data_IF_422761925473
#
_entry.id   IF_422761925473
#
_cell.length_a   1.000
_cell.length_b   1.000
_cell.length_c   1.000
_cell.angle_alpha   90.00
_cell.angle_beta   90.00
_cell.angle_gamma   90.00
#
_symmetry.space_group_name_H-M   'P 1'
#
loop_
_entity.id
_entity.type
_entity.pdbx_description
1 polymer ?
#
# COMPACT_ATOMS: atom_id res chain seq x y z
N UNK A 1 25.13 -15.01 -10.19
CA UNK A 1 25.26 -13.55 -10.04
C UNK A 1 23.68 -13.68 -9.08
N UNK A 2 23.38 -12.71 -8.22
CA UNK A 2 22.04 -12.58 -7.29
C UNK A 2 21.28 -11.66 -8.18
N UNK A 3 20.28 -12.17 -9.07
CA UNK A 3 19.44 -11.40 -9.23
C UNK A 3 19.12 -9.79 -8.89
N UNK A 4 18.76 -10.02 -7.58
CA UNK A 4 18.34 -8.71 -6.58
C UNK A 4 19.24 -7.63 -6.79
N UNK A 5 21.18 -8.22 -6.93
CA UNK A 5 21.91 -7.47 -6.87
C UNK A 5 22.07 -6.45 -8.29
N UNK A 6 21.57 -6.78 -8.93
CA UNK A 6 21.18 -6.25 -10.75
C UNK A 6 20.19 -5.33 -10.43
N UNK A 7 18.83 -5.90 -9.97
CA UNK A 7 17.87 -5.07 -9.95
C UNK A 7 17.72 -3.84 -9.17
N UNK A 8 18.39 -3.96 -8.05
CA UNK A 8 18.84 -3.17 -7.00
C UNK A 8 18.60 -2.02 -7.60
N UNK A 9 19.48 -1.69 -8.03
CA UNK A 9 20.56 0.04 -8.82
C UNK A 9 19.13 0.22 -9.71
N UNK A 10 18.38 -0.55 -10.30
CA UNK A 10 17.14 0.24 -10.83
C UNK A 10 16.34 1.21 -10.78
N UNK A 11 16.11 1.11 -9.55
CA UNK A 11 14.97 1.67 -8.38
C UNK A 11 13.70 1.74 -8.64
N UNK A 12 13.26 0.26 -8.88
CA UNK A 12 11.70 -0.11 -9.41
C UNK A 12 10.67 -0.22 -8.91
N UNK A 13 10.42 1.10 -9.46
CA UNK A 13 8.82 1.39 -8.43
C UNK A 13 7.85 0.77 -9.14
N UNK A 14 7.55 -0.01 -10.14
CA UNK A 14 6.38 -0.73 -10.59
C UNK A 14 6.22 -2.30 -10.80
N UNK A 15 7.81 -2.55 -10.17
CA UNK A 15 8.08 -3.85 -10.57
C UNK A 15 8.49 -4.89 -9.14
N UNK A 16 7.67 -5.89 -8.62
CA UNK A 16 8.53 -5.89 -7.29
C UNK A 16 8.85 -7.25 -7.25
N UNK A 17 10.04 -7.75 -6.84
CA UNK A 17 10.81 -9.12 -6.71
C UNK A 17 10.34 -9.67 -6.02
N UNK A 18 10.41 -11.11 -6.31
CA UNK A 18 10.03 -12.21 -5.26
C UNK A 18 10.79 -13.24 -5.62
N UNK A 19 11.19 -13.51 -4.65
CA UNK A 19 12.93 -14.39 -4.30
C UNK A 19 12.83 -15.78 -4.76
N UNK A 20 11.04 -16.36 -3.90
CA UNK A 20 11.26 -17.55 -3.82
C UNK A 20 10.51 -17.79 -5.58
N UNK A 21 10.05 -16.85 -6.58
CA UNK A 21 9.53 -17.39 -7.96
C UNK A 21 10.71 -16.53 -8.35
N UNK A 22 11.79 -16.30 -8.34
CA UNK A 22 12.63 -15.48 -8.78
C UNK A 22 12.05 -14.75 -9.90
N UNK A 23 10.74 -13.95 -10.08
CA UNK A 23 10.05 -13.20 -10.97
C UNK A 23 9.93 -11.69 -10.26
N UNK A 24 9.80 -10.80 -11.23
CA UNK A 24 9.75 -9.60 -10.90
C UNK A 24 7.89 -9.39 -11.68
N UNK A 25 7.62 -9.80 -10.26
CA UNK A 25 5.65 -8.95 -10.75
C UNK A 25 5.51 -7.49 -11.07
N UNK A 26 4.74 -7.39 -12.20
CA UNK A 26 4.13 -6.10 -12.19
C UNK A 26 2.63 -5.87 -11.69
N UNK A 27 3.05 -4.37 -11.49
CA UNK A 27 1.95 -3.80 -10.48
C UNK A 27 1.26 -3.59 -11.00
N UNK A 28 -0.26 -4.58 -11.42
CA UNK A 28 -1.38 -4.35 -12.07
C UNK A 28 -2.30 -3.19 -11.74
N UNK A 29 -2.00 -2.71 -10.43
CA UNK A 29 -2.92 -1.51 -10.10
C UNK A 29 -2.67 -0.09 -11.04
N UNK A 30 -1.60 -0.59 -11.64
CA UNK A 30 -1.58 1.40 -12.60
C UNK A 30 -1.18 0.97 -13.66
N UNK A 31 -1.39 1.75 -14.91
CA UNK A 31 -1.32 1.86 -16.24
C UNK A 31 -0.85 2.97 -16.84
N UNK A 32 0.51 3.03 -16.56
CA UNK A 32 0.58 4.45 -16.89
C UNK A 32 2.42 4.42 -17.91
N UNK A 33 2.48 5.57 -18.42
CA UNK A 33 3.33 5.92 -19.47
C UNK A 33 4.81 5.59 -18.13
N UNK A 34 5.17 5.43 -17.24
CA UNK A 34 6.08 5.86 -16.50
C UNK A 34 6.21 3.96 -16.23
N UNK A 35 5.20 2.80 -16.02
CA UNK A 35 5.56 1.97 -16.29
C UNK A 35 5.79 1.50 -17.20
N UNK A 36 5.77 1.66 -18.51
CA UNK A 36 6.18 1.12 -19.61
C UNK A 36 7.52 1.43 -19.92
N UNK A 37 8.33 2.80 -19.19
CA UNK A 37 9.44 3.42 -18.77
C UNK A 37 10.50 2.24 -18.05
N UNK A 38 9.96 1.84 -17.08
CA UNK A 38 10.40 0.91 -16.21
C UNK A 38 10.62 -0.18 -16.52
N UNK A 39 9.35 -0.57 -17.12
CA UNK A 39 9.51 -2.25 -18.33
C UNK A 39 9.96 -2.01 -19.29
N UNK A 40 11.12 -1.19 -20.11
CA UNK A 40 11.92 -0.71 -21.02
C UNK A 40 13.28 -0.89 -20.69
N UNK A 41 13.59 -0.23 -19.13
CA UNK A 41 14.81 0.20 -18.30
C UNK A 41 15.00 -1.41 -17.60
N UNK A 42 13.77 -2.22 -17.38
CA UNK A 42 14.33 -3.33 -16.82
C UNK A 42 14.85 -4.50 -18.18
N UNK A 43 14.23 -4.60 -18.81
CA UNK A 43 14.16 -5.35 -20.24
C UNK A 43 15.72 -5.16 -20.57
N UNK A 44 15.65 -3.42 -21.06
CA UNK A 44 17.24 -3.66 -21.63
C UNK A 44 18.65 -3.46 -20.78
N UNK A 45 18.35 -3.32 -19.71
CA UNK A 45 19.31 -3.68 -18.16
C UNK A 45 19.29 -4.88 -18.20
N UNK A 46 18.38 -5.71 -18.24
CA UNK A 46 18.54 -7.42 -18.27
C UNK A 46 19.69 -7.67 -19.24
N UNK A 47 19.17 -7.54 -20.54
CA UNK A 47 19.17 -8.02 -21.96
C UNK A 47 20.87 -7.58 -22.24
N UNK A 48 21.44 -6.68 -21.83
CA UNK A 48 22.92 -5.44 -21.61
C UNK A 48 23.49 -6.75 -20.86
N UNK A 49 23.21 -7.32 -19.95
CA UNK A 49 23.65 -7.74 -18.92
C UNK A 49 23.72 -9.53 -19.44
N UNK A 50 23.05 -9.78 -20.70
CA UNK A 50 22.99 -11.28 -20.80
C UNK A 50 21.96 -12.43 -19.83
N UNK A 51 21.26 -11.26 -19.43
CA UNK A 51 20.39 -12.19 -18.37
C UNK A 51 19.36 -13.15 -18.92
N UNK A 52 18.96 -14.35 -18.97
CA UNK A 52 18.04 -15.19 -19.30
C UNK A 52 16.59 -14.60 -19.01
N UNK A 53 15.64 -14.52 -19.47
CA UNK A 53 14.73 -13.88 -18.79
C UNK A 53 12.95 -14.09 -19.72
N UNK A 54 12.15 -14.51 -19.40
CA UNK A 54 10.67 -14.57 -19.81
C UNK A 54 9.64 -13.57 -19.71
N UNK A 55 8.91 -12.73 -20.22
CA UNK A 55 8.17 -11.76 -20.38
C UNK A 55 6.89 -12.58 -20.16
N UNK A 56 5.96 -12.66 -19.37
CA UNK A 56 4.92 -13.05 -18.87
C UNK A 56 3.42 -12.01 -19.80
N UNK A 57 2.46 -13.06 -19.68
CA UNK A 57 1.09 -12.27 -20.42
C UNK A 57 0.67 -11.07 -19.40
N UNK A 58 1.20 -10.85 -18.12
CA UNK A 58 1.00 -9.63 -17.20
C UNK A 58 1.68 -9.08 -17.34
N UNK A 59 2.80 -8.61 -18.30
CA UNK A 59 4.07 -7.77 -18.09
C UNK A 59 5.11 -8.45 -16.97
N UNK A 60 4.69 -9.72 -16.26
CA UNK A 60 5.48 -10.17 -15.22
C UNK A 60 6.94 -10.63 -15.81
N UNK A 61 8.13 -10.29 -15.48
CA UNK A 61 9.56 -10.60 -15.80
C UNK A 61 9.92 -12.12 -15.01
N UNK A 62 10.14 -13.25 -15.38
CA UNK A 62 10.47 -14.26 -15.01
C UNK A 62 11.95 -14.39 -15.31
N UNK A 63 12.90 -14.41 -14.30
CA UNK A 63 14.56 -14.87 -14.48
C UNK A 63 14.63 -16.52 -14.62
N UNK A 64 14.66 -16.85 -16.15
CA UNK A 64 14.24 -18.58 -16.17
C UNK A 64 15.90 -19.16 -15.62
N UNK A 65 15.68 -20.51 -15.31
CA UNK A 65 17.02 -21.28 -14.83
C UNK A 65 16.45 -23.13 -15.66
N UNK A 66 15.30 -23.63 -15.75
CA UNK A 66 15.00 -24.84 -15.98
C UNK A 66 14.28 -24.84 -16.78
N UNK A 67 13.97 -26.15 -17.53
CA UNK A 67 12.91 -26.73 -18.33
C UNK A 67 11.83 -27.09 -17.43
N UNK A 68 10.84 -26.31 -17.15
CA UNK A 68 9.46 -26.25 -16.54
C UNK A 68 9.17 -28.11 -16.24
N UNK A 69 9.11 -28.76 -15.70
CA UNK A 69 8.55 -30.47 -15.44
C UNK A 69 7.37 -30.43 -15.00
N UNK A 70 6.66 -30.92 -15.38
CA UNK A 70 4.75 -31.37 -15.61
C UNK A 70 4.54 -31.83 -13.91
N UNK A 71 5.67 -32.42 -12.90
CA UNK A 71 5.74 -32.03 -11.45
C UNK A 71 5.28 -30.83 -10.71
N UNK A 72 6.46 -29.79 -11.24
CA UNK A 72 6.00 -28.45 -10.63
C UNK A 72 4.98 -28.08 -11.27
N UNK A 73 4.08 -28.19 -12.36
CA UNK A 73 2.58 -27.61 -12.46
C UNK A 73 1.60 -28.32 -11.44
N UNK A 74 1.94 -29.35 -11.34
CA UNK A 74 1.05 -30.56 -10.36
C UNK A 74 0.57 -29.71 -9.25
N UNK A 75 2.38 -29.48 -9.06
CA UNK A 75 2.67 -28.71 -7.21
C UNK A 75 2.31 -28.07 -7.53
N UNK A 76 2.01 -27.05 -8.22
CA UNK A 76 1.56 -25.49 -8.14
C UNK A 76 0.32 -25.41 -8.45
N UNK A 77 -1.13 -26.60 -8.31
CA UNK A 77 -1.98 -26.78 -9.30
C UNK A 77 -2.42 -26.63 -7.47
N UNK A 78 -1.85 -28.22 -7.00
CA UNK A 78 -2.15 -28.20 -5.74
C UNK A 78 -2.45 -27.20 -4.67
N UNK A 79 -1.07 -26.68 -4.36
CA UNK A 79 -0.63 -25.48 -3.90
C UNK A 79 -1.98 -24.17 -4.00
N UNK A 80 -2.20 -24.03 -5.29
CA UNK A 80 -3.31 -22.90 -5.64
C UNK A 80 -4.79 -23.45 -5.14
N UNK A 81 -5.41 -24.87 -5.02
CA UNK A 81 -6.56 -25.22 -4.67
C UNK A 81 -6.81 -24.87 -3.95
N UNK A 82 -5.46 -25.56 -2.34
CA UNK A 82 -5.46 -25.41 -0.88
C UNK A 82 -5.25 -24.27 -0.82
N UNK A 83 -4.60 -23.02 -1.29
CA UNK A 83 -4.68 -21.58 -1.02
C UNK A 83 -6.45 -21.16 -1.48
N UNK A 84 -7.34 -21.24 -2.13
CA UNK A 84 -8.61 -20.87 -2.34
C UNK A 84 -9.30 -21.99 -1.40
N UNK A 85 -9.03 -22.89 -0.66
CA UNK A 85 -10.16 -23.22 0.30
C UNK A 85 -10.07 -22.43 1.79
N UNK A 86 -9.00 -21.86 1.54
CA UNK A 86 -8.62 -20.93 2.98
C UNK A 86 -9.66 -19.56 3.11
N UNK A 87 -9.95 -19.05 4.04
CA UNK A 87 -10.70 -18.13 4.17
C UNK A 87 -10.37 -17.02 4.67
N UNK A 88 -9.65 -16.32 3.89
CA UNK A 88 -8.55 -15.05 4.19
C UNK A 88 -9.96 -14.02 3.60
N UNK A 89 -9.66 -13.06 4.78
CA UNK A 89 -10.70 -11.23 4.77
C UNK A 89 -9.88 -10.88 4.43
N UNK A 90 -10.23 -9.57 3.87
CA UNK A 90 -9.83 -8.14 3.93
C UNK A 90 -10.89 -7.36 4.10
N UNK A 91 -11.04 -6.31 5.35
CA UNK A 91 -11.73 -5.37 5.94
C UNK A 91 -11.78 -4.26 4.60
N UNK A 92 -11.44 -3.96 3.65
CA UNK A 92 -11.47 -3.04 2.56
C UNK A 92 -11.96 -3.73 1.31
N UNK A 93 -11.95 -2.75 0.35
CA UNK A 93 -12.91 -2.92 -0.71
C UNK A 93 -11.31 -3.88 -2.03
N UNK A 94 -10.33 -3.44 -1.50
CA UNK A 94 -8.97 -3.63 -2.57
C UNK A 94 -8.99 -5.43 -2.57
N UNK A 95 -9.04 -5.62 -3.69
CA UNK A 95 -8.84 -6.83 -4.41
C UNK A 95 -7.66 -7.61 -4.66
N UNK A 96 -7.03 -8.88 -3.67
CA UNK A 96 -6.31 -9.55 -4.05
C UNK A 96 -6.35 -11.05 -3.69
N UNK A 97 -5.70 -11.79 -4.71
CA UNK A 97 -5.70 -13.18 -5.27
C UNK A 97 -5.89 -14.00 -4.01
N UNK A 98 -6.64 -15.06 -3.39
CA UNK A 98 -6.93 -15.91 -2.62
C UNK A 98 -7.92 -15.04 -1.26
N UNK A 99 -7.56 -13.93 -0.98
CA UNK A 99 -8.54 -13.47 -0.27
C UNK A 99 -10.24 -13.05 -0.75
N UNK A 100 -11.18 -13.00 0.40
CA UNK A 100 -12.73 -12.36 -0.03
C UNK A 100 -12.71 -10.90 0.79
N UNK A 101 -13.56 -10.36 0.33
CA UNK A 101 -13.69 -8.53 1.27
C UNK A 101 -14.89 -8.57 1.83
N UNK A 102 -14.81 -7.65 3.07
CA UNK A 102 -15.98 -7.42 3.80
C UNK A 102 -15.54 -5.87 4.05
N UNK A 103 -15.83 -5.35 3.27
CA UNK A 103 -15.44 -3.83 3.27
C UNK A 103 -16.59 -3.37 4.69
N UNK A 104 -15.73 -2.79 5.55
CA UNK A 104 -16.22 -2.45 6.87
C UNK A 104 -16.70 -1.01 7.30
N UNK A 105 -15.38 -0.35 6.15
CA UNK A 105 -15.12 1.41 5.87
C UNK A 105 -15.61 1.78 4.37
N UNK A 106 -15.68 3.10 4.12
CA UNK A 106 -16.07 3.80 3.04
C UNK A 106 -15.30 5.42 3.10
N UNK A 107 -14.44 5.31 2.15
CA UNK A 107 -14.20 6.86 2.45
C UNK A 107 -14.78 7.45 1.96
N UNK A 108 -15.07 9.00 2.43
CA UNK A 108 -15.68 10.14 1.72
C UNK A 108 -14.81 11.01 1.78
N UNK A 109 -15.07 11.64 0.19
CA UNK A 109 -14.33 12.96 0.58
C UNK A 109 -15.46 14.18 1.06
N UNK A 110 -13.90 14.88 1.76
CA UNK A 110 -14.91 16.33 2.23
C UNK A 110 -14.59 17.60 1.63
N UNK A 111 -15.65 18.07 0.59
CA UNK A 111 -15.12 19.30 -0.07
C UNK A 111 -14.56 20.18 0.67
N UNK A 112 -13.68 21.01 0.02
CA UNK A 112 -12.88 21.77 0.64
C UNK A 112 -12.96 22.86 -0.62
N UNK A 113 -12.65 24.04 -0.36
CA UNK A 113 -11.99 25.36 -0.68
C UNK A 113 -10.96 25.93 -0.64
N UNK A 114 -9.88 25.71 -1.26
CA UNK A 114 -8.83 25.40 -1.28
C UNK A 114 -8.02 26.52 -2.04
N UNK A 115 -7.46 27.40 -1.55
CA UNK A 115 -6.53 28.56 -2.63
C UNK A 115 -4.84 27.95 -2.85
N UNK A 116 -4.64 26.84 -3.57
CA UNK A 116 -3.45 25.94 -3.73
C UNK A 116 -2.33 27.13 -4.08
N UNK A 117 -2.43 28.17 -4.73
CA UNK A 117 -1.51 29.12 -5.01
C UNK A 117 -0.69 29.69 -4.03
N UNK A 118 -1.31 29.49 -2.65
CA UNK A 118 -0.75 30.40 -1.02
C UNK A 118 0.12 28.88 -0.52
N UNK A 119 0.78 28.19 -1.13
CA UNK A 119 1.35 27.27 -1.20
C UNK A 119 2.82 26.58 -1.55
N UNK A 120 3.82 26.56 -1.34
CA UNK A 120 4.63 25.84 -2.37
C UNK A 120 5.00 24.34 -1.98
N UNK A 121 4.35 23.82 -1.47
CA UNK A 121 4.32 22.29 -1.01
C UNK A 121 3.16 22.19 -0.65
N UNK A 122 2.64 20.51 -1.09
CA UNK A 122 1.68 19.67 -0.55
C UNK A 122 2.09 18.39 0.02
N UNK A 123 1.39 17.93 0.75
CA UNK A 123 1.97 16.84 2.24
C UNK A 123 0.90 16.00 1.54
N UNK A 124 0.88 14.62 0.93
CA UNK A 124 0.48 13.54 1.57
C UNK A 124 0.43 12.67 1.74
N UNK A 125 -0.25 12.36 2.79
CA UNK A 125 0.09 11.05 3.97
C UNK A 125 -0.72 9.78 3.60
N UNK A 126 -1.44 9.60 2.54
CA UNK A 126 -2.59 8.32 2.34
C UNK A 126 -2.85 8.68 0.34
N UNK A 127 -3.17 7.69 -0.13
CA UNK A 127 -3.83 7.83 -1.52
C UNK A 127 -4.96 8.87 -1.61
N UNK A 128 -5.60 8.20 -0.64
CA UNK A 128 -7.05 9.11 -0.61
C UNK A 128 -6.72 10.28 -0.48
N UNK A 129 -5.81 10.97 0.31
CA UNK A 129 -5.52 12.35 0.03
C UNK A 129 -5.71 12.92 -1.07
N UNK A 130 -4.63 12.29 -1.87
CA UNK A 130 -4.44 12.41 -3.09
C UNK A 130 -5.82 12.38 -4.21
N UNK A 131 -6.27 11.08 -4.32
CA UNK A 131 -8.00 10.72 -5.03
C UNK A 131 -9.02 11.68 -4.74
N UNK A 132 -9.30 12.42 -3.17
CA UNK A 132 -9.67 13.48 -2.57
C UNK A 132 -9.45 14.57 -3.47
N UNK A 133 -8.49 15.32 -3.31
CA UNK A 133 -8.50 16.47 -4.03
C UNK A 133 -8.65 16.85 -4.83
N UNK A 134 -7.62 15.05 -6.14
CA UNK A 134 -7.96 15.40 -7.56
C UNK A 134 -9.26 15.17 -7.79
N UNK A 135 -10.64 14.46 -7.35
CA UNK A 135 -11.73 14.34 -7.71
C UNK A 135 -12.28 16.28 -7.60
N UNK A 136 -11.72 17.00 -7.10
CA UNK A 136 -12.31 18.46 -6.29
C UNK A 136 -11.49 19.28 -7.23
N UNK A 137 -10.46 19.50 -7.47
CA UNK A 137 -9.65 20.75 -7.55
C UNK A 137 -8.80 20.04 -8.78
N UNK A 138 -8.21 20.40 -10.26
CA UNK A 138 -6.58 19.96 -10.34
C UNK A 138 -6.09 20.71 -10.08
N UNK A 139 -5.39 22.03 -9.66
CA UNK A 139 -4.72 23.11 -9.60
C UNK A 139 -3.55 22.49 -8.99
N UNK A 140 -3.86 22.04 -7.76
CA UNK A 140 -3.39 21.19 -6.92
C UNK A 140 -1.93 20.55 -6.96
N UNK A 141 -2.12 20.10 -8.77
CA UNK A 141 -1.14 19.11 -9.67
C UNK A 141 -0.03 20.19 -10.13
N UNK A 142 -0.09 21.43 -10.29
CA UNK A 142 0.86 22.47 -10.53
C UNK A 142 1.87 22.70 -9.56
N UNK A 143 1.44 22.47 -8.00
CA UNK A 143 2.28 22.45 -6.72
C UNK A 143 3.01 21.31 -6.44
N UNK A 144 4.74 21.49 -6.27
CA UNK A 144 5.50 20.55 -5.81
C UNK A 144 4.58 19.42 -4.20
N UNK A 145 4.77 18.19 -4.40
CA UNK A 145 3.47 16.93 -3.89
C UNK A 145 4.86 16.46 -3.55
N UNK A 146 4.98 16.23 -1.86
CA UNK A 146 5.38 15.29 -1.23
C UNK A 146 4.41 14.09 -0.62
N UNK A 147 5.11 12.99 -0.97
CA UNK A 147 4.15 11.49 -0.71
C UNK A 147 4.53 10.76 0.57
N UNK A 148 4.02 10.44 1.45
CA UNK A 148 4.52 9.10 2.36
C UNK A 148 5.67 8.27 2.19
N UNK A 149 5.02 7.88 0.95
CA UNK A 149 5.29 6.61 0.46
C UNK A 149 5.41 6.52 -1.17
N UNK A 150 6.41 5.67 -1.99
CA UNK A 150 6.17 4.99 -2.60
C UNK A 150 4.81 4.91 -3.48
N UNK A 151 3.86 4.32 -3.02
CA UNK A 151 2.31 4.17 -3.56
C UNK A 151 1.61 5.41 -3.87
N UNK A 152 1.69 6.07 -2.63
CA UNK A 152 1.16 7.61 -2.75
C UNK A 152 1.81 8.35 -3.93
N UNK A 153 3.16 8.60 -3.77
CA UNK A 153 3.73 8.64 -4.83
C UNK A 153 3.56 8.68 -6.35
N UNK A 154 3.83 7.24 -6.63
CA UNK A 154 3.17 6.23 -8.07
C UNK A 154 1.62 7.34 -8.30
N UNK A 155 0.71 6.90 -7.52
CA UNK A 155 -0.88 7.77 -7.60
C UNK A 155 -0.69 9.10 -7.64
N UNK A 156 0.25 10.09 -7.54
CA UNK A 156 0.51 11.39 -7.43
C UNK A 156 1.06 11.58 -8.77
N UNK A 157 1.78 11.14 -9.47
CA UNK A 157 2.45 10.87 -11.40
C UNK A 157 1.45 10.59 -11.89
N UNK A 158 0.63 9.53 -11.56
CA UNK A 158 -0.33 8.64 -12.26
C UNK A 158 -1.71 9.89 -12.69
N UNK A 159 -1.84 10.47 -11.67
CA UNK A 159 -3.14 11.47 -12.14
C UNK A 159 -2.62 13.12 -12.44
N UNK A 160 -1.32 13.18 -12.73
CA UNK A 160 -0.42 14.02 -13.38
C UNK A 160 0.03 15.20 -12.15
N UNK A 161 0.09 15.00 -11.13
CA UNK A 161 0.67 15.67 -10.06
C UNK A 161 2.30 15.93 -10.13
N UNK A 162 2.62 16.74 -9.77
CA UNK A 162 3.74 17.51 -9.61
C UNK A 162 4.79 16.47 -8.45
N UNK A 163 5.16 15.41 -8.18
CA UNK A 163 6.13 14.74 -7.54
C UNK A 163 7.09 15.13 -7.22
N UNK A 164 7.41 15.92 -6.02
CA UNK A 164 8.97 16.08 -5.68
C UNK A 164 9.57 15.27 -5.10
N UNK A 165 9.09 14.72 -3.97
CA UNK A 165 9.61 14.00 -2.99
C UNK A 165 8.85 12.40 -2.63
N UNK A 166 9.29 11.47 -2.26
CA UNK A 166 8.76 9.99 -2.39
C UNK A 166 9.52 9.61 -0.86
N UNK A 167 8.56 9.53 0.19
CA UNK A 167 8.93 8.75 1.45
C UNK A 167 9.54 7.35 1.65
N UNK A 168 10.77 7.59 2.19
CA UNK A 168 11.18 6.15 2.41
C UNK A 168 10.78 5.08 4.07
N UNK A 169 10.43 5.61 5.24
CA UNK A 169 10.02 5.34 6.19
C UNK A 169 8.73 4.45 6.21
N UNK A 170 7.64 5.40 5.51
CA UNK A 170 6.50 4.82 5.20
C UNK A 170 5.40 5.26 7.26
N UNK A 171 6.20 5.61 7.98
CA UNK A 171 5.35 5.95 9.24
C UNK A 171 5.16 7.80 8.97
N UNK A 172 4.42 8.05 9.75
CA UNK A 172 4.15 9.36 9.49
C UNK A 172 4.86 11.05 10.49
N UNK A 173 5.74 10.25 11.67
CA UNK A 173 6.06 10.92 12.34
C UNK A 173 7.76 11.07 12.18
N UNK A 174 8.42 9.67 11.53
CA UNK A 174 9.79 9.62 10.42
C UNK A 174 9.62 9.95 9.21
N UNK A 175 8.54 10.60 8.35
CA UNK A 175 8.41 10.88 7.42
C UNK A 175 8.32 12.58 8.02
N UNK A 176 8.17 12.82 8.69
CA UNK A 176 7.97 14.71 9.03
C UNK A 176 9.60 14.99 9.12
N UNK A 177 10.07 13.93 10.09
CA UNK A 177 11.86 14.43 10.20
C UNK A 177 12.46 14.28 8.49
N UNK A 178 12.18 13.40 7.41
CA UNK A 178 12.46 13.16 6.20
C UNK A 178 12.25 15.04 5.59
N UNK A 179 11.10 15.41 5.68
CA UNK A 179 11.18 16.16 5.34
C UNK A 179 11.89 18.01 5.79
N UNK A 180 12.10 17.69 6.54
CA UNK A 180 12.46 19.38 7.22
C UNK A 180 13.64 19.65 6.66
N UNK A 181 14.58 19.03 6.06
CA UNK A 181 15.42 19.93 5.10
C UNK A 181 14.69 20.59 3.84
N UNK A 182 13.62 19.66 2.89
CA UNK A 182 13.25 19.42 1.87
C UNK A 182 12.25 20.83 2.19
N UNK A 183 11.78 21.10 3.29
CA UNK A 183 10.53 22.24 3.52
C UNK A 183 10.84 23.02 3.92
N UNK A 184 12.01 23.56 4.26
CA UNK A 184 12.86 24.70 4.98
C UNK A 184 12.29 25.92 4.10
N UNK A 185 11.80 27.06 4.61
CA UNK A 185 11.49 28.18 4.40
C UNK A 185 10.16 28.10 3.54
N UNK A 186 9.50 27.04 3.19
CA UNK A 186 8.23 27.03 2.67
C UNK A 186 7.26 26.87 3.23
N UNK A 187 5.94 27.45 2.67
CA UNK A 187 4.65 27.46 3.25
C UNK A 187 3.93 26.35 2.85
N UNK A 188 3.36 24.89 3.52
CA UNK A 188 3.28 23.99 3.09
C UNK A 188 1.73 23.71 3.63
N UNK A 189 0.94 22.85 2.91
CA UNK A 189 -0.23 22.27 2.87
C UNK A 189 -0.25 21.07 2.73
N UNK A 190 -0.70 20.38 4.45
CA UNK A 190 -1.07 18.86 4.73
C UNK A 190 -2.31 18.67 4.20
N UNK A 191 -2.57 18.00 3.61
CA UNK A 191 -3.87 17.03 2.77
C UNK A 191 -4.07 16.20 3.49
N UNK A 192 -5.28 16.07 4.62
CA UNK A 192 -5.25 14.52 5.21
C UNK A 192 -6.42 14.42 5.27
N UNK A 193 -6.42 13.01 6.13
CA UNK A 193 -7.49 12.31 6.78
C UNK A 193 -8.30 13.20 8.21
N UNK A 194 -9.43 13.00 8.26
CA UNK A 194 -10.13 13.72 9.54
C UNK A 194 -9.11 12.91 10.69
N UNK A 195 -9.16 11.53 10.96
CA UNK A 195 -8.49 11.25 11.72
C UNK A 195 -7.22 10.57 12.03
N UNK A 196 -6.07 11.19 12.43
CA UNK A 196 -4.50 11.09 11.91
C UNK A 196 -3.99 10.20 13.26
N UNK A 197 -3.21 9.71 12.94
CA UNK A 197 -2.44 8.51 14.70
C UNK A 197 -0.80 9.42 14.23
N UNK A 198 -0.56 9.75 13.70
CA UNK A 198 0.91 10.44 14.01
C UNK A 198 0.94 11.73 14.14
N UNK A 199 2.03 12.15 15.04
CA UNK A 199 2.41 13.53 15.32
C UNK A 199 2.98 14.40 14.06
N UNK A 200 3.02 14.06 12.68
CA UNK A 200 3.54 15.03 11.58
C UNK A 200 3.35 16.59 11.53
N UNK A 201 2.01 16.62 11.73
CA UNK A 201 2.16 18.30 11.76
C UNK A 201 2.47 19.13 12.83
N UNK A 202 2.35 18.59 14.13
CA UNK A 202 3.16 18.89 15.81
C UNK A 202 4.41 18.87 14.92
N UNK A 203 5.41 17.80 14.55
CA UNK A 203 6.70 17.46 14.89
C UNK A 203 7.00 18.92 13.50
N UNK A 204 6.68 18.89 12.28
CA UNK A 204 6.97 19.95 11.29
C UNK A 204 6.68 21.45 11.96
N UNK A 205 5.65 21.74 12.70
CA UNK A 205 5.57 22.76 13.42
C UNK A 205 6.59 23.24 14.32
N UNK A 206 6.68 22.15 15.68
CA UNK A 206 8.02 22.74 16.29
C UNK A 206 9.40 22.68 15.49
N UNK A 207 9.87 21.91 14.38
CA UNK A 207 10.94 22.07 13.90
C UNK A 207 10.92 23.22 12.86
N UNK A 208 10.11 24.27 13.17
CA UNK A 208 10.29 25.91 12.27
C UNK A 208 9.40 25.72 11.14
N UNK A 209 8.46 24.45 10.39
CA UNK A 209 8.24 24.64 9.09
C UNK A 209 6.93 25.17 9.44
N UNK A 210 6.29 26.05 8.68
CA UNK A 210 5.13 26.64 8.30
C UNK A 210 3.83 25.74 7.89
N UNK A 211 3.35 25.05 8.72
CA UNK A 211 2.40 23.90 7.98
C UNK A 211 1.11 24.05 7.93
N UNK A 212 0.36 24.42 7.56
CA UNK A 212 -1.09 24.37 7.40
C UNK A 212 -1.84 23.09 6.85
N UNK A 213 -2.86 22.64 7.91
CA UNK A 213 -3.72 21.22 7.21
C UNK A 213 -4.86 21.69 7.17
N UNK A 214 -5.66 20.98 6.17
CA UNK A 214 -7.18 20.76 6.16
C UNK A 214 -7.20 18.83 5.81
N UNK A 215 -8.28 18.61 6.05
CA UNK A 215 -8.92 17.72 6.14
C UNK A 215 -10.01 17.44 4.66
N UNK A 216 -9.31 16.44 4.11
CA UNK A 216 -10.18 16.07 2.62
C UNK A 216 -10.74 14.41 2.47
N UNK A 217 -10.55 14.34 3.69
CA UNK A 217 -11.41 13.02 3.49
C UNK A 217 -11.46 12.37 4.96
N UNK A 218 -12.57 11.10 4.81
CA UNK A 218 -13.09 10.86 6.56
C UNK A 218 -12.92 9.17 6.44
N UNK A 219 -12.87 8.48 7.16
CA UNK A 219 -13.18 6.82 7.30
C UNK A 219 -14.53 6.77 7.74
N UNK A 220 -15.51 6.23 6.96
CA UNK A 220 -16.91 5.89 7.83
C UNK A 220 -16.97 4.57 7.93
N UNK A 221 -17.53 4.02 8.77
CA UNK A 221 -17.94 2.50 9.06
C UNK A 221 -19.29 2.45 8.48
N UNK A 222 -18.67 1.26 7.50
CA UNK A 222 -19.84 0.80 6.66
C UNK A 222 -20.06 -0.80 7.18
N UNK A 223 -21.66 -0.54 7.80
CA UNK A 223 -22.45 -1.77 8.52
C UNK A 223 -22.25 -2.96 7.34
N UNK A 224 -21.92 -4.37 7.62
CA UNK A 224 -22.33 -5.52 6.35
C UNK A 224 -23.33 -5.59 5.87
N UNK A 225 -23.78 -5.36 4.90
CA UNK A 225 -25.32 -6.01 4.55
C UNK A 225 -25.87 -7.28 5.03
N UNK A 226 -24.74 -8.35 5.77
CA UNK A 226 -25.43 -9.23 6.72
C UNK A 226 -24.44 -9.85 7.42
N UNK A 227 -24.51 -9.56 8.54
CA UNK A 227 -24.37 -9.88 10.20
C UNK A 227 -23.83 -11.11 9.84
N UNK A 228 -23.10 -11.57 9.08
CA UNK A 228 -22.37 -13.41 9.25
C UNK A 228 -21.65 -13.39 10.16
N UNK A 229 -21.42 -14.25 10.71
CA UNK A 229 -20.24 -15.09 11.29
C UNK A 229 -19.47 -15.74 10.20
N UNK A 230 -18.06 -15.47 10.74
CA UNK A 230 -17.23 -15.62 9.56
C UNK A 230 -16.83 -17.29 9.72
N UNK A 231 -16.69 -18.55 8.61
CA UNK A 231 -16.55 -19.42 8.88
C UNK A 231 -14.99 -19.88 10.23
N UNK A 232 -15.20 -20.77 11.03
CA UNK A 232 -14.41 -21.26 12.01
C UNK A 232 -12.93 -21.31 11.08
N UNK A 233 -12.15 -20.90 11.64
CA UNK A 233 -10.58 -20.79 11.23
C UNK A 233 -10.13 -19.81 10.29
N UNK A 234 -11.07 -18.64 10.40
CA UNK A 234 -10.79 -17.67 9.23
C UNK A 234 -9.83 -16.97 9.54
N UNK A 235 -8.93 -16.46 8.66
CA UNK A 235 -7.55 -15.49 8.66
C UNK A 235 -8.22 -13.97 8.71
N UNK A 236 -7.94 -13.20 9.21
CA UNK A 236 -8.74 -11.54 9.19
C UNK A 236 -7.69 -10.83 9.03
N UNK A 237 -7.65 -10.05 8.23
CA UNK A 237 -6.21 -8.98 7.68
C UNK A 237 -6.74 -7.43 8.47
N UNK A 238 -6.40 -7.02 9.22
CA UNK A 238 -6.32 -5.40 9.60
C UNK A 238 -5.14 -4.64 9.38
N UNK A 239 -5.90 -4.14 8.43
CA UNK A 239 -5.08 -2.47 7.86
C UNK A 239 -4.56 -1.24 8.71
N UNK A 240 -5.73 -1.08 9.53
CA UNK A 240 -5.35 -0.21 10.74
C UNK A 240 -6.20 -0.64 11.85
N UNK A 241 -5.47 0.54 13.37
CA UNK A 241 -6.22 0.81 14.07
C UNK A 241 -8.00 0.46 13.87
N UNK A 242 -8.44 1.71 13.23
CA UNK A 242 -9.98 1.86 12.44
C UNK A 242 -10.27 0.47 12.24
N UNK A 243 -9.70 -0.25 11.29
CA UNK A 243 -10.08 -1.94 11.35
C UNK A 243 -10.66 -2.15 12.14
N UNK A 244 -9.57 -2.80 12.81
CA UNK A 244 -10.43 -3.26 14.26
C UNK A 244 -11.67 -2.88 15.20
N UNK A 245 -11.51 -1.53 15.08
CA UNK A 245 -12.31 -0.78 15.73
C UNK A 245 -13.78 -1.34 15.21
N UNK A 246 -14.18 -1.07 13.58
CA UNK A 246 -14.90 -1.21 12.58
C UNK A 246 -15.22 -2.83 12.56
N UNK A 247 -13.86 -3.91 12.97
CA UNK A 247 -14.76 -5.40 12.88
C UNK A 247 -15.55 -5.81 14.37
N UNK A 248 -14.94 -4.88 15.03
CA UNK A 248 -15.71 -5.59 16.66
C UNK A 248 -16.79 -4.59 16.90
N UNK A 249 -17.32 -3.71 15.93
CA UNK A 249 -18.25 -2.90 15.54
C UNK A 249 -19.54 -4.01 15.16
N UNK A 250 -19.14 -4.85 14.44
CA UNK A 250 -20.09 -5.88 13.19
C UNK A 250 -19.77 -6.87 13.54
N UNK A 251 -18.52 -7.94 14.15
CA UNK A 251 -18.72 -8.59 14.53
C UNK A 251 -17.97 -8.96 16.03
N UNK A 252 -18.35 -10.55 16.13
CA UNK A 252 -17.70 -11.24 17.66
C UNK A 252 -16.31 -11.66 17.46
N UNK A 253 -15.42 -11.42 18.64
CA UNK A 253 -14.02 -12.60 17.93
C UNK A 253 -14.34 -13.99 18.28
N UNK A 254 -14.20 -15.25 17.74
CA UNK A 254 -13.72 -16.17 17.87
C UNK A 254 -12.52 -16.60 17.81
N UNK A 255 -12.22 -17.62 19.06
CA UNK A 255 -11.06 -18.51 19.26
C UNK A 255 -10.22 -19.38 18.14
N UNK A 256 -10.99 -19.64 16.91
CA UNK A 256 -10.18 -20.22 15.93
C UNK A 256 -9.86 -18.96 14.78
N UNK A 257 -10.44 -18.00 15.21
CA UNK A 257 -9.87 -16.73 14.35
C UNK A 257 -8.65 -16.49 14.16
N UNK A 258 -7.71 -16.46 13.00
CA UNK A 258 -6.21 -15.86 12.80
C UNK A 258 -6.38 -14.28 12.93
N UNK A 259 -5.69 -13.28 13.72
CA UNK A 259 -5.37 -11.74 13.16
C UNK A 259 -4.25 -11.78 12.55
N UNK A 260 -4.11 -11.38 11.56
CA UNK A 260 -3.02 -10.82 10.63
C UNK A 260 -3.34 -8.88 10.89
N UNK A 261 -1.90 -8.57 11.32
CA UNK A 261 -1.68 -7.29 11.45
C UNK A 261 -0.94 -6.75 10.14
N UNK A 262 -1.12 -5.67 9.32
CA UNK A 262 0.05 -5.12 8.27
C UNK A 262 1.29 -4.55 9.17
N UNK A 263 1.13 -4.31 10.13
CA UNK A 263 2.30 -3.95 11.09
C UNK A 263 1.97 -3.78 12.58
N UNK A 264 3.22 -3.20 13.23
CA UNK A 264 3.40 -3.09 15.08
C UNK A 264 2.27 -2.28 15.55
N UNK A 265 2.29 -0.88 14.90
CA UNK A 265 1.59 -0.10 15.38
C UNK A 265 -0.56 -0.38 15.54
N UNK A 266 -0.72 -1.09 14.16
CA UNK A 266 -2.10 -1.66 14.19
C UNK A 266 -2.21 -2.56 14.94
N UNK A 267 -1.14 -3.36 15.21
CA UNK A 267 -0.82 -4.37 16.25
C UNK A 267 -1.16 -4.12 18.14
N UNK A 268 -0.65 -3.06 18.29
CA UNK A 268 -1.11 -2.31 19.70
C UNK A 268 -2.25 -2.39 19.93
N UNK A 269 -3.62 -2.27 19.07
CA UNK A 269 -4.91 -1.45 19.04
C UNK A 269 -5.46 -2.96 19.65
N UNK A 270 -4.91 -3.97 19.32
CA UNK A 270 -5.81 -5.36 19.65
C UNK A 270 -5.94 -5.23 21.23
N UNK A 271 -7.31 -5.85 21.42
CA UNK A 271 -7.49 -6.64 22.84
C UNK A 271 -6.64 -7.49 23.15
N UNK A 272 -6.22 -7.76 24.91
CA UNK A 272 -5.33 -7.95 25.49
C UNK A 272 -5.19 -9.50 25.37
N UNK A 273 -6.35 -10.22 24.87
CA UNK A 273 -6.38 -12.09 24.72
C UNK A 273 -6.25 -12.27 22.94
N UNK A 274 -6.14 -11.23 22.00
CA UNK A 274 -5.89 -11.76 20.66
C UNK A 274 -4.36 -11.22 20.71
N UNK A 275 -3.47 -12.22 20.10
CA UNK A 275 -2.11 -11.55 19.61
C UNK A 275 -1.98 -11.76 18.05
N UNK A 276 -2.06 -10.77 17.21
CA UNK A 276 -1.67 -10.88 15.83
C UNK A 276 -0.78 -11.17 15.39
N UNK A 277 -0.58 -11.81 14.44
CA UNK A 277 0.44 -12.38 13.80
C UNK A 277 0.81 -10.90 12.80
N UNK A 278 2.20 -10.51 12.50
CA UNK A 278 2.47 -9.16 12.19
C UNK A 278 3.13 -9.53 10.99
N UNK A 279 2.46 -9.36 9.55
CA UNK A 279 2.77 -8.97 7.99
C UNK A 279 4.31 -8.48 8.12
N UNK A 280 5.72 -9.08 7.18
CA UNK A 280 6.65 -9.27 7.16
C UNK A 280 6.91 -7.83 6.23
N UNK A 281 6.19 -7.09 5.56
CA UNK A 281 6.11 -5.98 4.81
C UNK A 281 4.57 -5.14 5.15
N UNK A 282 4.76 -3.87 5.32
CA UNK A 282 3.04 -2.78 5.52
C UNK A 282 2.92 -2.72 4.19
N UNK A 283 1.90 -4.19 3.86
CA UNK A 283 1.20 -3.95 2.58
C UNK A 283 0.15 -5.00 2.17
N UNK A 284 -1.35 -4.99 2.13
CA UNK A 284 -2.28 -6.02 2.05
C UNK A 284 -1.82 -7.34 1.53
N UNK A 285 -0.89 -7.48 0.45
CA UNK A 285 -0.65 -8.05 -0.50
C UNK A 285 0.30 -9.23 0.66
N UNK A 286 1.21 -8.88 1.02
CA UNK A 286 2.29 -9.38 2.13
C UNK A 286 1.27 -9.55 3.81
N UNK A 287 0.17 -9.09 3.96
CA UNK A 287 -0.86 -9.85 5.04
C UNK A 287 -1.24 -11.07 4.98
N UNK A 288 -1.34 -11.03 3.45
CA UNK A 288 -2.16 -12.37 2.36
C UNK A 288 -1.55 -13.58 2.70
N UNK A 289 -0.44 -13.38 1.91
CA UNK A 289 0.93 -13.93 2.29
C UNK A 289 1.48 -14.76 3.10
N UNK A 290 1.15 -13.86 4.35
CA UNK A 290 1.48 -14.10 5.68
C UNK A 290 0.29 -14.98 5.97
N UNK A 291 -0.91 -14.69 5.77
CA UNK A 291 -1.80 -15.50 5.77
C UNK A 291 -1.55 -17.17 5.36
N UNK A 292 -1.57 -17.39 4.05
CA UNK A 292 -1.13 -18.19 3.26
C UNK A 292 -0.39 -19.28 3.91
N UNK A 293 0.66 -18.80 4.72
CA UNK A 293 1.65 -18.98 5.24
C UNK A 293 1.62 -19.93 6.61
N UNK A 294 0.50 -19.13 7.28
CA UNK A 294 0.09 -19.96 8.48
C UNK A 294 -0.61 -20.93 8.49
N UNK A 295 -0.43 -21.79 8.93
CA UNK A 295 -1.09 -22.86 9.37
C UNK A 295 -2.89 -22.81 10.16
#
# INVERSE_FOLDING_TARGET
>A
MKIEKIISPLDLIYYEYDRKTKTLFYDTDYSNRFIELEFFKITYHLSKQNIKFKVLKDKSIEFTKQKFSLKDKFEKLLKYIEHKKQNIYLLNDVKIKFAKNIPLFEIKYIKQKINFYNYDALIFSSKNGVLAIDSMNKEWRKIPSYAISEQTAKLVKDVGGHLKFAGKTRHGDEFAYELLDELKGKRVLYLRAKEVVSNMLDILKENGIKCDDVVVYENHFKEPKEKKTLPKNSKIIFSSPSTIKYFFKAFSWDDSYRAISIGRTTAKYFPKHINPIIADKTSLKACVNKALETL
#
